data_IF_958924721385
#
_entry.id   IF_958924721385
#
_cell.length_a   1.000
_cell.length_b   1.000
_cell.length_c   1.000
_cell.angle_alpha   90.00
_cell.angle_beta   90.00
_cell.angle_gamma   90.00
#
_symmetry.space_group_name_H-M   'P 1'
#
loop_
_entity.id
_entity.type
_entity.pdbx_description
1 polymer ?
#
# COMPACT_ATOMS: atom_id res chain seq x y z
N UNK A 1 -13.38 1.47 0.62
CA UNK A 1 -12.61 2.75 1.54
C UNK A 1 -11.39 2.40 2.31
N UNK A 2 -10.52 3.01 2.15
CA UNK A 2 -9.12 2.96 2.80
C UNK A 2 -9.23 3.55 4.10
N UNK A 3 -7.90 3.32 4.92
CA UNK A 3 -7.58 4.13 5.89
C UNK A 3 -7.10 5.12 5.50
N UNK A 4 -7.46 6.26 6.22
CA UNK A 4 -6.95 7.92 6.20
C UNK A 4 -5.83 7.90 7.07
N UNK A 5 -5.50 7.19 7.56
CA UNK A 5 -4.01 7.95 8.42
C UNK A 5 -4.50 8.80 9.57
N UNK A 6 -5.36 9.40 9.51
CA UNK A 6 -5.70 10.43 10.56
C UNK A 6 -6.96 9.72 11.81
N UNK A 7 -5.90 9.57 12.61
CA UNK A 7 -7.27 8.96 14.03
C UNK A 7 -7.72 10.85 14.31
N UNK A 8 -8.85 10.95 14.13
CA UNK A 8 -9.55 11.87 15.00
C UNK A 8 -9.71 11.15 15.92
N UNK A 9 -9.37 12.14 17.36
CA UNK A 9 -9.82 12.16 18.70
C UNK A 9 -11.18 13.04 18.66
N UNK A 10 -12.15 12.04 19.04
CA UNK A 10 -13.31 12.28 19.74
C UNK A 10 -13.39 13.18 20.83
N UNK A 11 -14.72 13.65 20.98
CA UNK A 11 -14.79 14.62 22.41
C UNK A 11 -14.74 13.83 23.94
N UNK A 12 -14.42 12.69 23.79
CA UNK A 12 -13.76 12.16 25.40
C UNK A 12 -12.62 11.12 25.00
N UNK A 13 -11.64 11.57 23.64
CA UNK A 13 -10.49 10.69 23.78
C UNK A 13 -10.78 9.20 22.60
N UNK A 14 -11.69 9.28 22.37
CA UNK A 14 -11.92 8.31 21.48
C UNK A 14 -11.00 8.90 20.06
N UNK A 15 -10.28 7.76 19.45
CA UNK A 15 -9.64 7.40 17.93
C UNK A 15 -10.35 6.84 17.11
N UNK A 16 -10.33 7.39 15.96
CA UNK A 16 -10.97 6.21 15.30
C UNK A 16 -10.66 6.66 13.81
N UNK A 17 -10.44 5.53 12.73
CA UNK A 17 -9.81 5.98 11.37
C UNK A 17 -10.82 6.54 10.48
N UNK A 18 -10.90 7.52 9.85
CA UNK A 18 -11.81 7.90 9.18
C UNK A 18 -11.53 7.01 7.96
N UNK A 19 -13.24 6.90 6.93
CA UNK A 19 -12.63 6.03 5.67
C UNK A 19 -12.47 6.95 4.59
N UNK A 20 -11.27 6.76 3.58
CA UNK A 20 -10.96 7.51 2.49
C UNK A 20 -12.01 7.03 1.13
N UNK A 21 -12.81 7.42 0.31
CA UNK A 21 -12.43 7.13 -0.88
C UNK A 21 -11.56 7.26 -1.88
N UNK A 22 -11.52 5.06 -2.33
CA UNK A 22 -10.22 5.54 -3.93
C UNK A 22 -10.87 5.17 -4.78
N UNK A 23 -10.05 5.24 -5.47
CA UNK A 23 -10.45 4.69 -6.84
C UNK A 23 -9.90 3.33 -6.84
N UNK A 24 -10.48 1.99 -7.59
CA UNK A 24 -10.50 0.68 -7.52
C UNK A 24 -10.72 0.41 -9.04
N UNK A 25 -9.31 -0.32 -9.61
CA UNK A 25 -9.46 -1.14 -10.80
C UNK A 25 -9.19 -2.72 -10.62
N UNK A 26 -9.54 -3.51 -10.81
CA UNK A 26 -9.16 -4.88 -10.91
C UNK A 26 -8.00 -5.19 -9.49
N UNK A 27 -8.76 -4.91 -8.63
CA UNK A 27 -7.86 -5.28 -6.88
C UNK A 27 -6.55 -4.43 -6.85
N UNK A 28 -6.39 -3.31 -7.51
CA UNK A 28 -5.32 -2.20 -7.80
C UNK A 28 -5.93 -0.89 -7.41
N UNK A 29 -5.23 0.00 -5.77
CA UNK A 29 -5.95 0.93 -5.41
C UNK A 29 -5.05 2.01 -6.07
N UNK A 30 -5.57 3.19 -6.83
CA UNK A 30 -4.86 4.39 -7.09
C UNK A 30 -5.08 5.40 -6.09
N UNK A 31 -3.53 5.74 -5.41
CA UNK A 31 -3.68 6.78 -4.69
C UNK A 31 -2.05 7.30 -4.55
N UNK A 32 -2.29 9.32 -4.35
CA UNK A 32 -0.62 9.54 -4.25
C UNK A 32 -0.69 9.78 -2.72
N UNK A 33 -2.01 9.53 -2.21
CA UNK A 33 -2.49 10.51 -0.53
C UNK A 33 -1.24 9.26 0.54
N UNK A 34 0.11 9.53 0.74
CA UNK A 34 0.73 9.43 1.79
C UNK A 34 0.58 8.76 2.92
N UNK A 35 -0.86 9.60 3.53
CA UNK A 35 -1.49 9.36 4.56
C UNK A 35 -2.27 8.10 4.54
N UNK A 36 -2.53 7.59 3.47
CA UNK A 36 -2.57 6.14 3.69
C UNK A 36 -2.18 4.81 2.98
N UNK A 37 -1.01 5.04 3.55
CA UNK A 37 0.30 3.99 3.86
C UNK A 37 0.06 3.64 5.20
N UNK A 38 0.28 2.16 5.31
CA UNK A 38 0.47 2.01 6.70
C UNK A 38 2.02 1.01 6.89
N UNK A 39 2.13 0.87 7.84
CA UNK A 39 3.90 0.11 8.00
C UNK A 39 3.48 -1.19 8.69
N UNK A 40 3.35 -2.58 8.59
CA UNK A 40 3.22 -3.88 9.73
C UNK A 40 4.79 -3.76 9.82
N UNK A 41 5.10 -3.73 11.16
CA UNK A 41 6.30 -3.66 11.75
C UNK A 41 6.77 -4.81 12.62
N UNK A 42 7.31 -5.93 12.33
CA UNK A 42 7.10 -7.23 12.78
C UNK A 42 7.28 -7.17 14.65
N UNK A 43 6.60 -8.07 15.53
CA UNK A 43 6.53 -7.67 16.96
C UNK A 43 6.51 -9.25 17.51
N UNK A 44 6.99 -9.42 18.02
CA UNK A 44 6.52 -10.91 19.23
C UNK A 44 5.20 -10.94 18.90
N UNK A 45 5.02 -12.14 18.67
CA UNK A 45 3.63 -12.54 18.63
C UNK A 45 2.61 -11.79 17.29
N UNK A 46 3.25 -10.61 16.45
CA UNK A 46 2.26 -9.86 15.37
C UNK A 46 2.89 -9.08 14.82
N UNK A 47 2.62 -7.70 14.56
CA UNK A 47 2.52 -6.86 14.08
C UNK A 47 2.09 -5.34 14.85
N UNK A 48 3.02 -4.19 15.16
CA UNK A 48 2.81 -3.33 15.14
C UNK A 48 2.25 -2.45 14.21
N UNK A 49 0.62 -1.71 13.88
CA UNK A 49 0.54 -0.81 13.05
C UNK A 49 1.13 0.47 13.08
N UNK A 50 1.91 0.92 11.94
CA UNK A 50 2.08 2.74 12.06
C UNK A 50 1.76 3.03 10.78
N UNK A 51 1.59 4.49 11.36
CA UNK A 51 0.93 5.32 10.39
C UNK A 51 1.91 5.98 9.08
N UNK A 52 1.25 6.66 8.71
CA UNK A 52 2.37 7.42 7.96
C UNK A 52 3.39 8.62 8.57
N UNK A 53 3.01 9.10 9.27
CA UNK A 53 3.34 10.09 10.64
C UNK A 53 4.73 9.27 11.86
N UNK A 54 4.58 7.85 11.89
CA UNK A 54 5.26 7.26 11.68
C UNK A 54 4.69 7.04 13.45
N UNK A 55 3.59 7.29 13.85
CA UNK A 55 2.58 6.63 15.29
C UNK A 55 2.29 5.65 14.93
N UNK A 56 2.19 4.57 16.07
CA UNK A 56 1.73 3.03 16.43
C UNK A 56 0.32 3.21 16.89
N UNK A 57 -0.52 2.07 16.13
CA UNK A 57 -1.99 1.95 16.99
C UNK A 57 -2.23 1.30 18.02
N UNK A 58 -2.98 1.71 18.99
CA UNK A 58 -2.63 1.88 20.77
C UNK A 58 -4.22 1.33 20.62
N UNK A 59 -4.93 0.58 21.35
CA UNK A 59 -6.42 -0.21 21.75
C UNK A 59 -6.05 0.06 23.50
N UNK A 60 -7.05 0.59 24.25
CA UNK A 60 -7.13 0.43 25.70
C UNK A 60 -7.90 -0.48 26.20
N UNK A 61 -8.47 -1.22 25.77
CA UNK A 61 -9.13 -2.23 26.43
C UNK A 61 -10.25 -2.01 26.59
N UNK A 62 -11.18 -0.69 26.59
CA UNK A 62 -12.56 -0.08 27.09
C UNK A 62 -13.05 0.14 25.99
N UNK A 63 -12.87 0.75 25.15
CA UNK A 63 -13.72 1.38 24.06
C UNK A 63 -13.35 0.51 22.51
N UNK A 64 -13.89 0.91 21.46
CA UNK A 64 -14.40 0.82 20.01
C UNK A 64 -13.53 1.30 19.31
N UNK A 65 -12.36 2.06 19.71
CA UNK A 65 -11.73 3.15 18.83
C UNK A 65 -10.21 2.59 18.43
N UNK A 66 -9.35 3.14 17.74
CA UNK A 66 -8.23 3.43 17.10
C UNK A 66 -7.48 4.58 18.09
N UNK A 67 -6.91 4.65 19.07
CA UNK A 67 -5.86 5.68 19.47
C UNK A 67 -4.47 5.55 18.78
N UNK A 68 -3.78 6.32 18.71
CA UNK A 68 -2.18 6.21 18.31
C UNK A 68 -1.41 6.70 19.51
N UNK A 69 -0.15 6.66 19.64
CA UNK A 69 0.92 6.72 20.55
C UNK A 69 2.36 6.97 19.47
N UNK A 70 2.99 7.55 20.07
CA UNK A 70 4.60 7.50 19.66
C UNK A 70 6.11 6.74 19.89
N UNK A 71 5.57 5.38 20.66
CA UNK A 71 6.35 4.87 20.95
C UNK A 71 5.67 3.16 21.05
N UNK A 72 6.44 2.34 20.95
CA UNK A 72 5.90 1.27 21.26
C UNK A 72 5.73 0.41 22.28
N UNK A 73 5.78 1.48 23.26
CA UNK A 73 5.79 0.70 25.09
C UNK A 73 3.95 0.54 25.50
N UNK A 74 3.37 1.38 24.55
CA UNK A 74 2.07 1.59 24.72
C UNK A 74 0.83 1.05 23.42
N UNK A 75 1.65 0.11 22.58
CA UNK A 75 1.14 0.01 21.08
C UNK A 75 0.39 -0.99 21.80
N UNK A 76 -0.35 -1.50 20.74
CA UNK A 76 -1.04 -2.77 20.54
C UNK A 76 -0.14 -3.49 19.55
N UNK A 77 -0.29 -5.25 19.91
CA UNK A 77 0.67 -5.83 18.83
C UNK A 77 -0.87 -6.47 18.30
N UNK A 78 -0.94 -6.00 17.13
CA UNK A 78 -1.97 -7.23 16.32
C UNK A 78 -1.71 -8.04 15.86
N UNK A 79 -2.55 -9.31 15.49
CA UNK A 79 -2.84 -10.74 14.28
C UNK A 79 -3.18 -10.19 13.12
N UNK A 80 -2.87 -10.61 11.99
CA UNK A 80 -2.91 -10.24 11.03
C UNK A 80 -3.23 -11.82 10.02
N UNK A 81 -4.60 -12.33 10.05
CA UNK A 81 -4.80 -13.30 9.24
C UNK A 81 -5.89 -13.16 8.41
N UNK A 82 -5.44 -13.60 7.04
CA UNK A 82 -6.63 -13.79 5.99
C UNK A 82 -7.59 -14.55 5.90
N UNK A 83 -8.73 -14.45 5.17
CA UNK A 83 -9.79 -14.66 5.18
C UNK A 83 -9.82 -15.45 3.41
N UNK A 84 -10.66 -16.35 3.87
CA UNK A 84 -10.75 -17.42 2.22
C UNK A 84 -10.73 -16.40 1.43
N UNK A 85 -12.47 -14.85 1.67
CA UNK A 85 -12.60 -13.96 0.76
C UNK A 85 -11.63 -13.04 0.14
N UNK A 86 -10.41 -12.99 0.58
CA UNK A 86 -9.35 -12.06 0.38
C UNK A 86 -9.60 -11.08 1.33
N UNK A 87 -10.24 -10.97 2.84
CA UNK A 87 -9.98 -9.73 3.74
C UNK A 87 -9.36 -10.46 4.70
N UNK A 88 -8.90 -9.81 5.85
CA UNK A 88 -8.01 -9.89 6.92
C UNK A 88 -9.08 -9.83 8.34
N UNK A 89 -9.12 -10.66 9.04
CA UNK A 89 -8.96 -10.02 10.94
C UNK A 89 -7.57 -9.62 11.31
N UNK A 90 -7.98 -8.65 11.73
CA UNK A 90 -6.90 -7.98 12.58
C UNK A 90 -7.28 -7.83 13.58
N UNK A 91 -6.88 -8.97 14.65
CA UNK A 91 -7.03 -8.47 16.41
C UNK A 91 -5.83 -8.79 16.78
N UNK A 92 -6.36 -7.31 18.12
CA UNK A 92 -5.37 -7.10 19.07
C UNK A 92 -5.17 -8.16 20.09
N UNK A 93 -4.77 -8.41 21.02
CA UNK A 93 -4.79 -9.62 21.96
C UNK A 93 -5.49 -9.97 22.92
N UNK A 94 -6.40 -8.52 23.20
CA UNK A 94 -7.68 -8.67 24.04
C UNK A 94 -9.14 -9.08 23.17
N UNK A 95 -8.51 -8.92 22.32
CA UNK A 95 -9.54 -9.55 21.18
C UNK A 95 -10.54 -8.98 20.44
N UNK A 96 -10.20 -7.39 20.48
CA UNK A 96 -10.63 -6.53 19.76
C UNK A 96 -10.15 -6.66 18.15
N UNK A 97 -11.59 -6.50 17.33
CA UNK A 97 -11.18 -6.71 15.85
C UNK A 97 -11.61 -5.63 14.86
N UNK A 98 -10.34 -5.47 14.17
CA UNK A 98 -10.65 -3.95 13.16
C UNK A 98 -11.43 -4.16 12.19
N UNK A 99 -12.75 -3.36 11.98
CA UNK A 99 -14.05 -3.58 11.36
C UNK A 99 -14.02 -1.87 10.62
N UNK A 100 -14.71 -1.82 9.13
CA UNK A 100 -15.58 -0.42 8.80
C UNK A 100 -16.51 -0.75 9.22
N UNK A 101 -17.15 0.31 10.17
CA UNK A 101 -18.82 0.30 9.98
C UNK A 101 -19.23 1.51 8.95
N UNK A 102 -20.15 0.48 8.27
CA UNK A 102 -21.12 1.40 6.82
C UNK A 102 -21.43 2.54 7.84
N UNK A 103 -22.32 2.45 8.38
CA UNK A 103 -22.82 3.32 9.46
C UNK A 103 -22.31 4.67 9.82
N UNK A 104 -20.95 4.66 10.68
CA UNK A 104 -20.08 5.52 10.70
C UNK A 104 -19.28 6.03 9.66
N UNK A 105 -18.88 5.22 8.32
CA UNK A 105 -17.94 5.30 7.67
C UNK A 105 -16.74 5.75 8.06
N UNK A 106 -16.23 4.94 9.05
CA UNK A 106 -14.84 4.78 9.88
C UNK A 106 -14.74 3.09 10.26
N UNK A 107 -13.35 3.36 10.59
CA UNK A 107 -13.14 2.02 11.07
C UNK A 107 -12.37 2.30 12.82
N UNK A 108 -12.56 1.32 12.85
CA UNK A 108 -13.02 0.69 15.16
C UNK A 108 -12.51 -0.33 15.20
N UNK A 109 -11.72 -0.51 16.50
CA UNK A 109 -11.21 -1.95 16.81
C UNK A 109 -12.83 -2.30 17.75
N UNK A 110 -13.60 -3.46 17.44
CA UNK A 110 -14.63 -3.59 18.05
C UNK A 110 -14.76 -5.15 18.75
N UNK A 111 -15.43 -5.22 20.29
CA UNK A 111 -15.07 -6.16 20.98
C UNK A 111 -16.27 -6.36 21.56
N UNK A 112 -17.39 -7.78 21.36
CA UNK A 112 -17.40 -8.06 20.27
C UNK A 112 -17.38 -7.58 18.83
N UNK A 113 -16.87 -8.80 17.82
CA UNK A 113 -16.61 -8.43 16.77
C UNK A 113 -18.34 -7.61 16.32
N UNK A 114 -18.64 -6.52 15.59
CA UNK A 114 -20.17 -6.31 14.99
C UNK A 114 -20.21 -7.21 13.50
N UNK A 115 -21.14 -7.68 13.23
CA UNK A 115 -21.89 -8.65 11.93
C UNK A 115 -21.84 -7.37 10.83
N UNK A 116 -22.45 -6.38 11.20
CA UNK A 116 -23.02 -5.26 10.28
C UNK A 116 -21.62 -5.02 9.55
N UNK A 117 -20.64 -4.83 10.19
CA UNK A 117 -19.33 -4.42 10.05
C UNK A 117 -18.39 -5.01 8.95
N UNK A 118 -17.40 -4.82 8.31
CA UNK A 118 -16.83 -5.11 7.26
C UNK A 118 -15.04 -5.52 7.47
N UNK A 119 -14.89 -6.57 7.56
CA UNK A 119 -13.66 -6.51 7.14
C UNK A 119 -12.32 -5.93 6.39
N UNK A 120 -11.26 -5.67 6.93
CA UNK A 120 -10.40 -5.04 5.84
C UNK A 120 -9.84 -5.91 4.73
N UNK A 121 -9.44 -5.15 3.78
CA UNK A 121 -8.49 -5.48 3.09
C UNK A 121 -7.32 -4.29 2.64
N UNK A 122 -6.22 -5.68 2.85
CA UNK A 122 -5.16 -5.02 2.65
C UNK A 122 -4.39 -5.06 1.31
N UNK A 123 -3.71 -3.71 1.01
CA UNK A 123 -3.38 -3.63 -0.61
C UNK A 123 -1.73 -3.71 -0.39
N UNK A 124 -0.85 -4.54 -0.81
CA UNK A 124 0.75 -4.36 -0.58
C UNK A 124 0.77 -3.07 -1.85
N UNK A 125 1.75 -1.90 -1.08
CA UNK A 125 2.56 -0.33 -1.95
C UNK A 125 3.47 -1.10 -2.89
N UNK A 126 3.06 -1.24 -3.72
CA UNK A 126 4.58 -1.57 -4.70
C UNK A 126 5.25 0.14 -5.41
N UNK A 127 6.00 0.81 -4.33
CA UNK A 127 6.76 2.14 -5.07
C UNK A 127 7.36 1.84 -6.86
N UNK A 128 7.58 0.94 -6.76
CA UNK A 128 7.73 0.27 -8.21
C UNK A 128 6.97 0.49 -9.42
N UNK A 129 5.58 0.46 -9.07
CA UNK A 129 4.86 -0.14 -10.12
C UNK A 129 3.84 1.33 -10.56
N UNK A 130 4.34 2.69 -10.16
CA UNK A 130 4.54 3.90 -10.53
C UNK A 130 5.99 3.86 -11.59
N UNK A 131 6.15 4.30 -12.95
CA UNK A 131 7.10 4.12 -13.48
C UNK A 131 8.30 5.54 -12.33
N UNK A 132 8.49 4.85 -12.02
CA UNK A 132 9.91 5.19 -11.17
C UNK A 132 10.83 5.52 -12.31
N UNK A 133 11.23 6.47 -12.51
CA UNK A 133 12.47 6.57 -13.71
C UNK A 133 12.79 5.57 -13.77
N UNK A 134 12.70 5.69 -15.22
CA UNK A 134 13.81 4.02 -15.60
C UNK A 134 15.43 4.33 -15.59
N UNK A 135 15.69 3.65 -14.75
CA UNK A 135 17.12 4.12 -14.31
C UNK A 135 17.64 3.04 -15.58
N UNK A 136 17.70 3.99 -16.91
CA UNK A 136 18.19 3.84 -18.10
C UNK A 136 19.99 3.82 -17.29
N UNK A 137 20.26 2.81 -16.98
CA UNK A 137 21.29 1.88 -17.00
C UNK A 137 22.15 2.96 -18.46
N UNK A 138 23.24 4.17 -17.91
CA UNK A 138 23.58 4.03 -19.08
C UNK A 138 24.35 3.08 -19.85
N UNK A 139 24.22 2.13 -20.60
CA UNK A 139 24.82 1.25 -21.54
C UNK A 139 24.83 2.34 -22.54
N UNK A 140 26.20 2.29 -22.87
CA UNK A 140 27.13 2.69 -24.01
C UNK A 140 26.68 1.67 -24.83
N UNK A 141 25.46 1.19 -25.00
CA UNK A 141 25.10 -0.14 -25.88
C UNK A 141 25.14 0.48 -27.05
N UNK A 142 25.87 0.40 -27.80
CA UNK A 142 25.72 1.09 -29.23
C UNK A 142 25.17 -0.35 -30.09
N UNK A 143 24.46 -1.11 -29.54
CA UNK A 143 23.37 -2.00 -30.34
C UNK A 143 22.66 -1.11 -30.89
N UNK A 144 22.45 -2.00 -32.41
CA UNK A 144 21.44 -1.12 -33.24
C UNK A 144 20.34 -2.03 -33.53
N UNK A 145 19.24 -1.22 -33.10
CA UNK A 145 17.55 -1.74 -33.82
C UNK A 145 16.90 -1.45 -34.57
N UNK A 146 15.94 -2.39 -35.01
CA UNK A 146 15.10 -2.06 -35.81
C UNK A 146 13.92 -1.07 -35.26
N UNK A 147 12.92 -0.64 -36.20
CA UNK A 147 11.72 -0.15 -35.96
C UNK A 147 10.71 -0.79 -34.86
N UNK A 148 10.61 -2.21 -35.00
CA UNK A 148 10.30 -3.39 -34.62
C UNK A 148 10.85 -3.58 -32.81
N UNK A 149 11.46 -3.71 -32.83
CA UNK A 149 12.27 -2.92 -31.51
C UNK A 149 13.38 -4.51 -31.66
N UNK A 150 13.30 -5.25 -32.43
CA UNK A 150 14.81 -6.44 -32.72
C UNK A 150 15.98 -5.66 -32.98
N UNK A 151 16.72 -6.42 -32.04
CA UNK A 151 18.25 -5.58 -32.17
C UNK A 151 19.00 -6.65 -33.09
N UNK A 152 19.38 -6.01 -33.87
CA UNK A 152 20.20 -5.97 -35.30
C UNK A 152 21.66 -6.88 -34.74
N UNK A 153 22.26 -8.32 -35.21
CA UNK A 153 23.64 -8.32 -35.11
C UNK A 153 24.45 -7.95 -35.39
N UNK A 154 25.39 -7.62 -34.28
CA UNK A 154 26.56 -6.45 -34.24
C UNK A 154 27.42 -6.35 -35.74
N UNK A 155 27.40 -7.59 -36.62
CA UNK A 155 28.25 -7.40 -37.71
C UNK A 155 26.98 -7.55 -39.16
N UNK A 156 25.94 -7.03 -38.74
CA UNK A 156 24.84 -7.56 -39.87
C UNK A 156 24.98 -5.90 -40.68
N UNK A 157 25.09 -6.55 -42.24
CA UNK A 157 24.78 -5.56 -43.11
C UNK A 157 23.43 -5.27 -43.08
N UNK A 158 23.42 -3.67 -42.66
CA UNK A 158 22.15 -3.11 -42.64
C UNK A 158 21.79 -2.59 -44.11
N UNK A 159 20.35 -3.01 -44.11
CA UNK A 159 19.55 -3.02 -45.74
C UNK A 159 18.98 -1.30 -45.31
N UNK A 160 18.81 -0.55 -46.25
CA UNK A 160 17.87 0.40 -46.48
C UNK A 160 16.83 0.57 -45.72
N UNK A 161 17.19 1.63 -44.35
CA UNK A 161 16.24 2.05 -43.57
C UNK A 161 16.30 2.94 -42.62
N UNK A 162 15.15 2.49 -41.72
CA UNK A 162 15.16 3.81 -39.96
C UNK A 162 15.45 2.44 -39.01
N UNK A 163 16.92 2.77 -38.04
CA UNK A 163 17.33 2.50 -37.23
C UNK A 163 17.47 3.43 -35.89
N UNK A 164 17.28 2.63 -34.60
CA UNK A 164 17.72 3.27 -33.41
C UNK A 164 19.32 2.77 -33.04
N UNK A 165 20.14 3.51 -32.80
CA UNK A 165 21.35 3.11 -32.12
C UNK A 165 21.46 4.76 -30.83
N UNK A 166 21.72 3.98 -29.58
CA UNK A 166 22.05 4.98 -28.38
C UNK A 166 20.53 5.90 -28.54
N UNK A 167 19.73 5.72 -28.43
CA UNK A 167 18.22 5.99 -28.43
C UNK A 167 17.94 7.53 -29.12
N UNK A 168 18.78 7.35 -30.63
CA UNK A 168 19.08 8.38 -31.76
C UNK A 168 18.36 7.23 -33.04
N UNK A 169 17.54 8.45 -34.11
CA UNK A 169 17.19 7.52 -35.18
C UNK A 169 17.99 7.87 -35.85
N UNK A 170 18.79 6.93 -37.09
CA UNK A 170 19.74 7.37 -38.32
C UNK A 170 19.01 6.28 -39.87
N UNK A 171 19.30 6.90 -40.30
CA UNK A 171 19.04 5.88 -42.06
C UNK A 171 20.05 5.66 -42.47
N UNK A 172 19.66 4.38 -43.05
CA UNK A 172 20.66 3.71 -44.06
C UNK A 172 20.14 4.04 -44.89
N UNK A 173 20.99 4.41 -46.21
CA UNK A 173 19.96 4.27 -47.81
C UNK A 173 21.21 4.03 -48.52
#
# INVERSE_FOLDING_TARGET
NLFSGQTVQGKKGYGYLNGSVVTTKKEVVFTSDENLFFTLEQAAGGYYIKDASGRYFYQDGTHKNFNVVNSTDKATIWTVTPNADGTFVITSSDGHVVQYSTQYKSFGAYKPASSGNLSPMLYVYDATAGISTLNVVKSDDESVYNLQGARMPKDAQLVPGIYIRGRKKFVVR
#
